data_IF_087132569375
#
_entry.id   IF_087132569375
#
_cell.length_a   1.000
_cell.length_b   1.000
_cell.length_c   1.000
_cell.angle_alpha   90.00
_cell.angle_beta   90.00
_cell.angle_gamma   90.00
#
_symmetry.space_group_name_H-M   'P 1'
#
loop_
_entity.id
_entity.type
_entity.pdbx_description
1 polymer ?
#
# COMPACT_ATOMS: atom_id res chain seq x y z
N UNK A 1 5.30 18.28 8.46
CA UNK A 1 4.29 17.54 7.76
C UNK A 1 3.88 17.59 6.34
N UNK A 2 3.21 18.70 6.25
CA UNK A 2 3.13 18.92 4.87
C UNK A 2 3.72 19.35 4.01
N UNK A 3 4.76 19.87 4.34
CA UNK A 3 5.97 20.25 3.41
C UNK A 3 6.63 18.92 2.64
N UNK A 4 7.07 18.08 3.35
CA UNK A 4 7.65 16.74 3.14
C UNK A 4 7.06 16.19 1.82
N UNK A 5 5.50 15.80 2.34
CA UNK A 5 4.56 15.25 1.70
C UNK A 5 4.15 15.63 0.39
N UNK A 6 4.06 16.72 0.14
CA UNK A 6 4.12 17.93 -1.11
C UNK A 6 5.61 18.01 -2.18
N UNK A 7 6.41 17.81 -1.58
CA UNK A 7 7.57 17.54 -1.86
C UNK A 7 8.20 16.42 -2.52
N UNK A 8 7.31 15.52 -1.92
CA UNK A 8 7.61 14.05 -2.79
C UNK A 8 5.91 14.03 -3.90
N UNK A 9 5.50 14.54 -3.65
CA UNK A 9 3.92 14.24 -4.55
C UNK A 9 4.15 14.67 -6.15
N UNK A 10 5.36 15.63 -6.09
CA UNK A 10 5.51 16.09 -7.30
C UNK A 10 6.65 14.91 -8.22
N UNK A 11 7.33 14.22 -7.45
CA UNK A 11 8.14 12.96 -8.31
C UNK A 11 7.09 11.91 -9.06
N UNK A 12 7.79 11.20 -10.08
CA UNK A 12 7.14 10.72 -11.15
C UNK A 12 7.24 9.15 -9.94
N UNK A 13 5.89 8.10 -10.13
CA UNK A 13 6.11 7.50 -9.33
C UNK A 13 6.87 6.17 -9.15
N UNK A 14 7.62 5.69 -10.57
CA UNK A 14 9.19 5.06 -10.76
C UNK A 14 10.39 5.06 -9.67
N UNK A 15 9.91 6.49 -9.54
CA UNK A 15 10.82 6.90 -8.65
C UNK A 15 11.02 6.88 -6.82
N UNK A 16 9.67 6.89 -7.06
CA UNK A 16 9.16 7.00 -5.54
C UNK A 16 9.31 5.32 -5.37
N UNK A 17 9.37 4.24 -6.10
CA UNK A 17 8.97 3.03 -6.15
C UNK A 17 10.57 2.46 -5.73
N UNK A 18 11.56 3.01 -6.66
CA UNK A 18 13.10 2.59 -6.11
C UNK A 18 13.27 3.40 -4.69
N UNK A 19 12.79 4.35 -4.40
CA UNK A 19 13.10 4.61 -3.34
C UNK A 19 12.53 4.28 -2.74
N UNK A 20 11.58 3.83 -2.31
CA UNK A 20 10.29 2.72 -1.53
C UNK A 20 10.62 1.46 -0.95
N UNK A 21 11.24 1.37 -2.10
CA UNK A 21 12.17 -0.31 -2.48
C UNK A 21 13.18 0.03 -0.99
N UNK A 22 14.34 0.62 -1.38
CA UNK A 22 15.07 0.22 -0.81
C UNK A 22 14.82 0.97 0.89
N UNK A 23 14.54 1.47 0.97
CA UNK A 23 13.75 2.34 2.68
C UNK A 23 13.22 0.60 3.05
N UNK A 24 12.16 -0.14 2.60
CA UNK A 24 11.70 -1.00 2.77
C UNK A 24 12.75 -1.93 3.35
N UNK A 25 13.51 -2.07 2.30
CA UNK A 25 15.10 -3.34 2.77
C UNK A 25 15.99 -2.45 3.75
N UNK A 26 16.44 -1.47 3.84
CA UNK A 26 16.78 -0.46 4.87
C UNK A 26 16.02 -0.82 6.42
N UNK A 27 15.00 -1.14 6.65
CA UNK A 27 14.15 -0.67 7.04
C UNK A 27 13.87 -2.81 7.82
N UNK A 28 13.90 -3.18 6.92
CA UNK A 28 13.84 -4.91 6.71
C UNK A 28 15.57 -5.27 7.99
N UNK A 29 16.61 -4.75 7.64
CA UNK A 29 17.69 -4.66 8.14
C UNK A 29 17.79 -4.34 9.03
N UNK A 30 17.58 -2.88 9.85
CA UNK A 30 17.97 -2.23 10.80
C UNK A 30 16.99 -2.61 11.84
N UNK A 31 15.65 -2.85 11.62
CA UNK A 31 14.34 -3.23 12.24
C UNK A 31 14.48 -4.46 12.96
N UNK A 32 14.99 -5.22 14.04
CA UNK A 32 14.53 -6.63 14.86
C UNK A 32 13.11 -7.00 14.81
N UNK A 33 12.64 -5.44 15.06
CA UNK A 33 11.16 -5.97 15.30
C UNK A 33 10.08 -6.09 14.24
N UNK A 34 10.70 -5.40 12.97
CA UNK A 34 9.69 -5.41 11.93
C UNK A 34 10.23 -7.03 11.33
N UNK A 35 11.32 -6.91 11.01
CA UNK A 35 12.06 -8.30 10.27
C UNK A 35 11.41 -9.58 11.31
N UNK A 36 11.18 -9.89 12.15
CA UNK A 36 10.91 -10.97 13.53
C UNK A 36 9.43 -10.76 13.11
N UNK A 37 8.55 -10.05 13.15
CA UNK A 37 6.74 -10.06 12.62
C UNK A 37 7.24 -10.37 11.69
N UNK A 38 7.63 -9.76 10.49
CA UNK A 38 7.51 -10.25 8.88
C UNK A 38 8.19 -12.09 8.58
N UNK A 39 9.37 -12.23 9.49
CA UNK A 39 9.18 -14.08 9.25
C UNK A 39 8.09 -15.21 10.00
N UNK A 40 7.77 -14.44 11.30
CA UNK A 40 6.65 -14.78 11.68
C UNK A 40 5.06 -15.20 11.14
N UNK A 41 4.77 -14.18 10.46
CA UNK A 41 4.04 -13.45 9.65
C UNK A 41 3.84 -14.88 8.56
N UNK A 42 4.99 -14.83 7.89
CA UNK A 42 5.65 -16.00 6.79
C UNK A 42 5.18 -16.95 6.86
N UNK A 43 5.57 -17.31 8.06
CA UNK A 43 6.01 -19.13 8.82
C UNK A 43 4.56 -19.15 8.87
N UNK A 44 4.03 -18.67 9.61
CA UNK A 44 1.97 -18.70 9.83
C UNK A 44 1.33 -18.91 8.64
N UNK A 45 1.74 -17.98 7.14
CA UNK A 45 1.25 -18.16 6.36
C UNK A 45 1.47 -19.40 5.36
N UNK A 46 2.24 -20.30 5.75
CA UNK A 46 3.35 -21.22 5.24
C UNK A 46 4.69 -21.03 3.89
N UNK A 47 4.69 -19.91 4.35
CA UNK A 47 5.94 -19.29 3.36
C UNK A 47 7.24 -19.42 4.12
N UNK A 48 8.23 -19.98 3.15
CA UNK A 48 9.17 -19.57 3.12
C UNK A 48 9.74 -17.47 3.07
N UNK A 49 10.81 -17.73 4.15
CA UNK A 49 11.24 -16.13 3.24
C UNK A 49 12.04 -15.76 2.00
N UNK A 50 12.24 -17.11 1.32
CA UNK A 50 12.35 -16.90 -0.16
C UNK A 50 11.58 -16.82 -1.10
N UNK A 51 10.09 -16.94 -0.62
CA UNK A 51 9.19 -17.35 -1.52
C UNK A 51 8.60 -15.84 -1.24
N UNK A 52 8.68 -14.84 -0.17
CA UNK A 52 8.00 -13.83 0.58
C UNK A 52 9.10 -12.61 0.20
N UNK A 53 10.21 -12.55 -0.37
CA UNK A 53 11.16 -11.52 0.45
C UNK A 53 10.88 -10.38 -0.47
N UNK A 54 10.10 -10.46 -1.91
CA UNK A 54 9.93 -9.51 -2.65
C UNK A 54 8.97 -8.45 -1.75
N UNK A 55 7.92 -8.83 -0.96
CA UNK A 55 7.14 -8.09 0.16
C UNK A 55 7.71 -7.22 0.60
N UNK A 56 8.98 -7.37 0.71
CA UNK A 56 9.97 -6.30 1.85
C UNK A 56 9.85 -4.97 1.26
N UNK A 57 10.38 -5.16 -0.01
CA UNK A 57 10.20 -4.02 -1.23
C UNK A 57 9.19 -3.33 -1.62
N UNK A 58 8.19 -4.59 -1.76
CA UNK A 58 6.72 -3.92 -2.01
C UNK A 58 6.22 -3.35 -1.06
N UNK A 59 6.21 -3.30 -0.01
CA UNK A 59 5.80 -2.57 1.49
C UNK A 59 6.34 -1.43 1.44
N UNK A 60 7.67 -1.34 1.60
CA UNK A 60 8.44 0.76 0.85
C UNK A 60 7.71 0.68 0.00
N UNK A 61 7.41 0.40 -1.40
CA UNK A 61 6.89 0.86 -2.68
C UNK A 61 5.39 1.54 -1.76
N UNK A 62 4.86 0.96 -1.17
CA UNK A 62 3.23 1.26 -0.64
C UNK A 62 3.25 2.58 -0.04
N UNK A 63 4.04 2.79 0.85
CA UNK A 63 4.56 3.79 1.95
C UNK A 63 4.97 5.00 1.01
N UNK A 64 6.03 4.87 -0.22
CA UNK A 64 6.18 6.17 -0.55
C UNK A 64 5.55 6.57 -1.41
N UNK A 65 4.61 5.76 -2.22
CA UNK A 65 3.57 6.66 -3.14
C UNK A 65 2.58 7.54 -2.26
N UNK A 66 2.27 7.06 -1.10
CA UNK A 66 1.13 7.82 -0.68
C UNK A 66 1.40 9.46 -0.49
N UNK A 67 2.38 10.14 -0.82
CA UNK A 67 2.36 11.61 -1.01
C UNK A 67 2.38 11.94 -1.99
N UNK A 68 2.39 10.87 -3.72
CA UNK A 68 1.81 10.92 -4.40
C UNK A 68 0.65 10.77 -4.98
N UNK A 69 -0.36 9.99 -4.25
CA UNK A 69 -1.39 9.64 -4.23
C UNK A 69 -2.29 10.77 -3.86
N UNK A 70 -2.34 11.37 -2.47
CA UNK A 70 -2.87 12.04 -1.80
C UNK A 70 -2.88 13.51 -2.14
N UNK A 71 -1.59 14.16 -2.74
CA UNK A 71 -1.32 15.49 -2.98
C UNK A 71 -0.83 15.61 -4.08
N UNK A 72 -0.53 14.53 -5.10
CA UNK A 72 0.03 14.64 -6.51
C UNK A 72 -1.49 15.13 -7.51
N UNK A 73 -1.04 14.47 -9.27
CA UNK A 73 -2.44 14.50 -10.02
C UNK A 73 -2.84 13.77 -10.07
N UNK A 74 -4.34 13.55 -9.64
CA UNK A 74 -5.80 12.78 -9.82
C UNK A 74 -4.74 11.43 -11.00
N UNK A 75 -4.91 10.21 -10.23
CA UNK A 75 -5.08 8.86 -10.97
C UNK A 75 -6.39 8.33 -11.12
N UNK A 76 -6.59 8.30 -12.85
CA UNK A 76 -7.43 7.64 -13.35
C UNK A 76 -7.94 6.11 -12.93
N UNK A 77 -8.68 6.41 -12.32
CA UNK A 77 -8.83 5.03 -11.39
C UNK A 77 -11.06 4.49 -12.38
N UNK A 78 -10.58 3.28 -12.79
CA UNK A 78 -11.98 2.52 -13.10
C UNK A 78 -12.19 1.66 -11.99
N UNK A 79 -13.68 1.81 -11.18
CA UNK A 79 -14.38 1.20 -10.69
C UNK A 79 -15.47 0.01 -11.19
N UNK A 80 -15.21 -1.11 -11.08
CA UNK A 80 -16.28 -2.50 -11.02
C UNK A 80 -16.69 -3.04 -10.53
N UNK A 81 -18.12 -2.86 -10.44
CA UNK A 81 -18.85 -2.65 -9.96
C UNK A 81 -19.79 -1.96 -8.61
N UNK A 82 -19.57 -0.54 -9.33
CA UNK A 82 -20.43 0.29 -8.49
C UNK A 82 -21.61 0.24 -8.49
N UNK A 83 -22.37 -0.40 -9.72
CA UNK A 83 -24.23 -0.75 -9.86
C UNK A 83 -24.50 -1.12 -8.48
N UNK A 84 -23.40 -2.20 -8.29
CA UNK A 84 -24.06 -3.50 -6.91
C UNK A 84 -23.84 -1.96 -5.47
N UNK A 85 -23.16 -1.42 -5.54
CA UNK A 85 -22.90 -0.20 -4.29
C UNK A 85 -24.27 0.41 -4.28
N UNK A 86 -24.76 0.92 -5.42
CA UNK A 86 -25.53 2.29 -5.82
C UNK A 86 -27.44 1.41 -5.59
N UNK A 87 -27.05 -0.02 -5.61
CA UNK A 87 -28.37 -0.31 -5.39
C UNK A 87 -28.60 -0.62 -3.83
N UNK A 88 -27.16 -1.73 -3.29
CA UNK A 88 -27.34 -1.51 -1.84
C UNK A 88 -27.56 -0.27 -0.90
N UNK A 89 -27.02 1.24 -1.68
CA UNK A 89 -27.58 2.29 -1.14
C UNK A 89 -28.97 2.60 -1.39
N UNK A 90 -29.32 2.49 -2.20
CA UNK A 90 -30.52 2.69 -2.85
C UNK A 90 -31.49 2.00 -1.62
N UNK A 91 -31.29 0.81 -1.53
CA UNK A 91 -32.30 -0.22 -0.36
C UNK A 91 -32.31 0.30 1.10
N UNK A 92 -31.37 1.72 1.46
CA UNK A 92 -31.29 2.27 2.68
C UNK A 92 -31.31 1.83 4.20
N UNK A 93 -30.68 0.02 4.31
CA UNK A 93 -30.36 -0.67 4.81
C UNK A 93 -29.24 -0.72 5.96
N UNK A 94 -28.38 0.57 5.08
CA UNK A 94 -26.93 0.43 5.25
C UNK A 94 -26.20 -0.54 4.60
N UNK A 95 -24.46 0.01 4.54
CA UNK A 95 -23.80 -0.58 3.75
C UNK A 95 -22.50 -0.53 4.61
N UNK A 96 -21.76 -1.85 4.84
CA UNK A 96 -20.68 -2.26 4.84
C UNK A 96 -19.74 -2.29 4.59
N UNK A 97 -18.69 -1.82 3.99
CA UNK A 97 -17.44 -2.31 2.62
C UNK A 97 -16.41 -2.98 3.60
N UNK A 98 -15.86 -4.01 3.25
CA UNK A 98 -14.77 -5.22 4.11
C UNK A 98 -13.78 -4.56 2.60
N UNK A 99 -12.63 -4.08 3.07
CA UNK A 99 -11.65 -4.10 2.18
C UNK A 99 -10.82 -4.95 2.88
N UNK A 100 -9.77 -5.90 2.33
CA UNK A 100 -8.47 -6.41 2.53
C UNK A 100 -7.44 -5.78 2.07
N UNK A 101 -6.96 -4.39 2.52
CA UNK A 101 -5.85 -4.33 2.48
C UNK A 101 -4.45 -4.81 1.18
N UNK A 102 -5.55 -5.55 0.01
CA UNK A 102 -4.46 -5.36 -1.23
C UNK A 102 -4.08 -4.58 -1.96
N UNK A 103 -2.91 -4.51 -2.06
CA UNK A 103 -2.81 -3.47 -3.47
C UNK A 103 -2.83 -2.00 -2.86
N UNK A 104 -2.97 -1.10 -3.36
CA UNK A 104 -3.27 0.46 -3.30
C UNK A 104 -4.60 0.51 -2.84
N UNK A 105 -5.14 0.33 -1.67
CA UNK A 105 -6.41 0.51 -1.46
C UNK A 105 -7.22 2.47 -0.99
N UNK A 106 -5.70 2.78 -0.82
CA UNK A 106 -5.69 4.79 -1.16
C UNK A 106 -6.37 5.48 -1.69
N UNK A 107 -6.82 5.08 -3.08
CA UNK A 107 -7.15 5.15 -4.03
C UNK A 107 -8.56 5.98 -3.80
#
# INVERSE_FOLDING_TARGET
MPAVFRFFSVFPLWLLHIIGCVLGWVAFAVSGVYRQRFLANAALAGYSFAQVRAAVGHAGRMVAELPRLWLGAPVPVRIEGEPCVEQAWAAGRGVVFLTPHLGCFEM
#
